data_IF_514592744097
#
_entry.id   IF_514592744097
#
_cell.length_a   1.000
_cell.length_b   1.000
_cell.length_c   1.000
_cell.angle_alpha   90.00
_cell.angle_beta   90.00
_cell.angle_gamma   90.00
#
_symmetry.space_group_name_H-M   'P 1'
#
loop_
_entity.id
_entity.type
_entity.pdbx_description
1 polymer ?
#
# COMPACT_ATOMS: atom_id res chain seq x y z
N UNK A 1 0.80 -1.13 -4.70
CA UNK A 1 0.64 -2.44 -5.18
C UNK A 1 -1.13 -2.23 -5.11
N UNK A 2 -1.86 -2.47 -6.60
CA UNK A 2 -3.14 -2.24 -6.54
C UNK A 2 -3.36 -3.97 -6.21
N UNK A 3 -4.53 -3.97 -5.23
CA UNK A 3 -4.84 -5.35 -4.67
C UNK A 3 -6.76 -5.56 -5.58
N UNK A 4 -6.37 -5.91 -6.49
CA UNK A 4 -7.85 -6.45 -7.22
C UNK A 4 -8.44 -6.84 -6.13
N UNK A 5 -9.79 -6.75 -5.92
CA UNK A 5 -10.72 -7.81 -5.40
C UNK A 5 -11.38 -8.73 -6.10
N UNK A 6 -11.69 -10.18 -6.15
CA UNK A 6 -12.37 -10.47 -6.79
C UNK A 6 -12.86 -11.39 -6.20
N UNK A 7 -14.42 -11.86 -7.05
CA UNK A 7 -15.41 -12.66 -6.03
C UNK A 7 -14.92 -13.67 -5.61
N UNK A 8 -13.83 -14.38 -6.26
CA UNK A 8 -13.66 -15.91 -5.42
C UNK A 8 -12.89 -15.40 -4.09
N UNK A 9 -12.49 -14.27 -3.89
CA UNK A 9 -11.66 -13.74 -2.35
C UNK A 9 -12.62 -14.03 -2.02
N UNK A 10 -14.35 -14.17 -1.87
CA UNK A 10 -15.53 -13.97 -1.03
C UNK A 10 -16.12 -15.09 -1.07
N UNK A 11 -16.78 -15.21 0.55
CA UNK A 11 -18.20 -16.25 0.79
C UNK A 11 -18.82 -15.24 1.15
N UNK A 12 -20.01 -16.08 1.36
CA UNK A 12 -20.62 -15.47 1.82
C UNK A 12 -21.03 -15.94 3.59
N UNK A 13 -21.52 -14.43 4.07
CA UNK A 13 -21.46 -14.86 5.79
C UNK A 13 -20.87 -13.31 6.38
N UNK A 14 -20.36 -13.93 7.66
CA UNK A 14 -20.80 -12.07 8.63
C UNK A 14 -18.89 -12.30 9.15
N UNK A 15 -18.60 -10.92 9.49
CA UNK A 15 -17.31 -11.64 10.41
C UNK A 15 -18.20 -10.62 12.24
N UNK A 16 -17.51 -11.04 13.04
CA UNK A 16 -18.11 -10.23 14.12
C UNK A 16 -16.93 -9.63 14.86
N UNK A 17 -17.80 -8.09 14.36
CA UNK A 17 -16.62 -6.72 14.18
C UNK A 17 -16.20 -6.70 16.25
N UNK A 18 -16.71 -7.38 16.79
CA UNK A 18 -16.81 -7.48 18.37
C UNK A 18 -15.86 -8.59 19.15
N UNK A 19 -14.74 -9.28 18.34
CA UNK A 19 -14.24 -10.49 18.54
C UNK A 19 -13.30 -9.97 19.44
N UNK A 20 -12.40 -10.67 20.60
CA UNK A 20 -11.84 -10.15 21.29
C UNK A 20 -10.58 -10.18 20.36
N UNK A 21 -9.80 -8.34 20.76
CA UNK A 21 -8.59 -8.12 20.33
C UNK A 21 -7.56 -9.13 20.49
N UNK A 22 -6.56 -9.63 19.65
CA UNK A 22 -5.92 -10.67 19.75
C UNK A 22 -6.07 -12.14 19.15
N UNK A 23 -7.62 -12.07 18.77
CA UNK A 23 -8.44 -13.54 18.49
C UNK A 23 -7.56 -13.13 16.68
N UNK A 24 -7.53 -15.05 16.30
CA UNK A 24 -7.31 -14.95 15.45
C UNK A 24 -8.44 -14.69 14.09
N UNK A 25 -8.47 -14.71 12.73
CA UNK A 25 -9.18 -14.38 11.93
C UNK A 25 -10.34 -15.60 11.78
N UNK A 26 -10.15 -16.58 11.97
CA UNK A 26 -11.17 -17.79 12.23
C UNK A 26 -12.25 -17.63 13.23
N UNK A 27 -11.46 -17.36 14.40
CA UNK A 27 -12.96 -16.90 15.97
C UNK A 27 -13.44 -15.19 15.32
N UNK A 28 -13.43 -14.67 14.25
CA UNK A 28 -13.50 -13.65 13.49
C UNK A 28 -14.67 -14.14 12.71
N UNK A 29 -14.93 -15.46 12.54
CA UNK A 29 -16.23 -15.40 11.45
C UNK A 29 -17.30 -15.64 12.43
N UNK A 30 -18.33 -15.19 12.20
CA UNK A 30 -19.36 -15.03 12.87
C UNK A 30 -20.07 -16.78 12.22
N UNK A 31 -20.40 -17.69 13.18
CA UNK A 31 -20.90 -18.79 13.24
C UNK A 31 -22.45 -19.16 13.30
N UNK A 32 -22.94 -18.18 13.59
CA UNK A 32 -24.51 -18.05 13.74
C UNK A 32 -25.14 -18.06 12.07
N UNK A 33 -26.59 -18.84 12.23
CA UNK A 33 -27.23 -19.20 11.45
C UNK A 33 -28.34 -17.95 10.66
N UNK A 34 -28.03 -16.62 11.16
CA UNK A 34 -28.67 -15.59 10.97
C UNK A 34 -29.16 -15.41 9.55
N UNK A 35 -30.32 -14.92 8.79
CA UNK A 35 -31.01 -14.62 8.10
C UNK A 35 -30.24 -13.48 6.93
N UNK A 36 -29.20 -13.07 7.46
CA UNK A 36 -28.63 -11.88 7.37
C UNK A 36 -27.20 -12.37 6.52
N UNK A 37 -26.87 -13.75 7.13
CA UNK A 37 -25.25 -14.21 6.32
C UNK A 37 -25.42 -14.44 5.53
N UNK A 38 -26.91 -14.51 4.43
CA UNK A 38 -26.60 -15.39 2.99
C UNK A 38 -26.77 -13.71 2.64
N UNK A 39 -26.79 -12.78 2.69
CA UNK A 39 -26.96 -11.28 2.08
C UNK A 39 -25.48 -10.26 2.39
N UNK A 40 -24.68 -10.87 3.32
CA UNK A 40 -23.25 -10.37 3.31
C UNK A 40 -22.47 -11.21 3.24
N UNK A 41 -21.38 -10.48 2.36
CA UNK A 41 -19.97 -11.55 2.26
C UNK A 41 -18.72 -10.96 2.98
N UNK A 42 -18.05 -12.40 3.30
CA UNK A 42 -16.68 -11.47 4.07
C UNK A 42 -15.45 -12.70 3.22
N UNK A 43 -14.49 -11.56 3.61
CA UNK A 43 -13.17 -12.47 2.40
C UNK A 43 -13.09 -14.08 3.17
N UNK A 44 -12.90 -15.03 2.21
CA UNK A 44 -12.56 -16.48 2.71
C UNK A 44 -11.27 -16.39 3.24
N UNK A 45 -10.27 -15.24 3.58
CA UNK A 45 -8.62 -15.47 3.93
C UNK A 45 -8.22 -13.74 4.51
N UNK A 46 -7.51 -13.32 5.08
CA UNK A 46 -6.75 -12.04 5.00
C UNK A 46 -6.20 -11.83 3.94
N UNK A 47 -6.76 -10.83 3.80
CA UNK A 47 -5.95 -9.68 2.62
C UNK A 47 -4.40 -9.05 2.45
N UNK A 48 -3.49 -9.33 2.38
CA UNK A 48 -2.24 -8.75 2.49
C UNK A 48 -2.39 -7.13 2.41
N UNK A 49 -2.26 -6.03 2.95
CA UNK A 49 -2.30 -4.70 2.83
C UNK A 49 -0.95 -3.72 2.74
N UNK A 50 -0.01 -4.43 2.94
CA UNK A 50 1.65 -4.13 3.19
C UNK A 50 1.84 -3.31 4.44
N UNK A 51 2.96 -2.19 4.08
CA UNK A 51 3.02 -1.24 5.18
C UNK A 51 1.84 -0.05 5.39
N UNK A 52 0.84 -0.40 4.58
CA UNK A 52 0.24 0.90 3.71
C UNK A 52 -1.05 1.55 4.51
N UNK A 53 -0.95 2.43 4.49
CA UNK A 53 -1.95 2.95 5.66
C UNK A 53 -3.28 3.71 5.32
N UNK A 54 -3.80 3.63 4.08
CA UNK A 54 -4.81 3.96 3.29
C UNK A 54 -4.92 2.64 2.24
N UNK A 55 -6.39 2.25 2.22
CA UNK A 55 -7.06 1.69 1.34
C UNK A 55 -8.17 2.66 0.85
N UNK A 56 -8.07 2.49 -0.76
CA UNK A 56 -9.06 3.17 -1.45
C UNK A 56 -9.96 2.15 -2.20
N UNK A 57 -11.09 2.13 -2.28
CA UNK A 57 -12.29 1.89 -3.06
C UNK A 57 -12.41 2.44 -4.41
N UNK A 58 -11.86 1.76 -5.82
CA UNK A 58 -12.42 2.70 -7.33
C UNK A 58 -13.27 1.30 -7.41
N UNK A 59 -14.22 1.96 -8.60
CA UNK A 59 -15.55 1.84 -9.07
C UNK A 59 -17.11 2.06 -8.39
N UNK A 60 -18.24 2.00 -8.72
CA UNK A 60 -18.91 2.19 -8.08
C UNK A 60 -19.36 1.47 -7.04
N UNK A 61 -19.09 1.76 -5.87
CA UNK A 61 -19.44 1.20 -4.36
C UNK A 61 -20.58 1.90 -3.78
N UNK A 62 -21.50 3.15 -4.55
CA UNK A 62 -22.28 3.83 -4.19
C UNK A 62 -23.42 3.35 -3.34
N UNK A 63 -23.83 1.63 -3.67
CA UNK A 63 -24.51 1.31 -2.91
C UNK A 63 -24.25 0.11 -1.89
N UNK A 64 -22.73 -0.52 -1.48
CA UNK A 64 -22.21 -0.88 -0.77
C UNK A 64 -21.73 -0.59 0.14
N UNK A 65 -21.92 -1.29 1.81
CA UNK A 65 -22.02 -0.63 2.86
C UNK A 65 -20.34 -2.38 3.51
N UNK A 66 -19.64 -1.23 3.68
CA UNK A 66 -18.04 -1.83 3.71
C UNK A 66 -17.73 -1.87 5.65
N UNK A 67 -17.69 -2.92 5.93
CA UNK A 67 -16.69 -2.84 6.82
C UNK A 67 -15.44 -3.31 7.22
N UNK A 68 -15.04 -2.98 7.60
CA UNK A 68 -13.03 -3.53 7.33
C UNK A 68 -12.54 -3.55 9.14
N UNK A 69 -12.02 -5.26 8.98
CA UNK A 69 -11.01 -5.54 10.56
C UNK A 69 -9.77 -5.76 9.93
N UNK A 70 -8.83 -5.55 10.70
CA UNK A 70 -7.66 -5.35 10.65
C UNK A 70 -6.84 -5.88 11.36
N UNK A 71 -5.87 -6.65 10.82
CA UNK A 71 -5.15 -7.70 11.96
C UNK A 71 -3.37 -7.36 11.53
N UNK A 72 -2.71 -7.66 12.76
CA UNK A 72 -1.45 -7.39 12.72
C UNK A 72 -0.53 -8.25 12.06
N UNK A 73 0.83 -8.25 12.03
CA UNK A 73 1.39 -9.15 10.97
C UNK A 73 1.59 -10.75 11.66
N UNK A 74 1.53 -11.30 13.08
CA UNK A 74 0.92 -12.28 13.49
C UNK A 74 -0.64 -12.91 13.25
N UNK A 75 -1.19 -11.96 11.96
CA UNK A 75 -2.35 -12.43 12.05
C UNK A 75 -3.88 -12.39 13.42
N UNK A 76 -3.21 -11.36 14.05
CA UNK A 76 -3.65 -11.50 15.35
C UNK A 76 -4.68 -9.70 15.33
N UNK A 77 -6.14 -10.11 15.03
CA UNK A 77 -7.04 -8.63 15.50
C UNK A 77 -6.99 -7.79 16.47
N UNK A 78 -6.71 -6.65 15.52
CA UNK A 78 -6.40 -5.22 16.33
C UNK A 78 -7.50 -4.66 17.05
N UNK A 79 -8.45 -5.43 17.29
CA UNK A 79 -10.13 -4.63 17.53
C UNK A 79 -10.85 -3.62 16.81
N UNK A 80 -11.67 -3.17 17.32
CA UNK A 80 -12.52 -2.38 16.40
C UNK A 80 -12.08 -1.50 15.53
N UNK A 81 -12.69 -2.00 14.29
CA UNK A 81 -12.25 -1.50 12.73
C UNK A 81 -13.53 -0.11 12.90
N UNK A 82 -13.76 0.48 11.66
CA UNK A 82 -14.71 1.92 11.53
C UNK A 82 -16.10 0.66 11.15
N UNK A 83 -17.22 0.59 12.14
CA UNK A 83 -18.33 0.07 11.65
C UNK A 83 -18.77 -0.09 9.96
N UNK A 84 -20.13 -0.15 9.67
CA UNK A 84 -20.49 0.00 8.49
C UNK A 84 -20.38 0.82 8.02
N UNK A 85 -20.02 1.40 7.17
CA UNK A 85 -19.66 2.58 6.13
C UNK A 85 -19.55 2.88 4.46
N UNK A 86 -19.98 3.90 4.23
CA UNK A 86 -19.62 3.95 2.45
C UNK A 86 -18.40 4.93 2.05
N UNK A 87 -17.43 4.46 2.47
CA UNK A 87 -16.59 5.73 2.23
C UNK A 87 -15.77 4.96 0.66
N UNK A 88 -14.99 5.37 0.21
CA UNK A 88 -14.32 5.31 -0.92
C UNK A 88 -12.93 5.17 -0.58
N UNK A 89 -12.68 5.78 0.74
CA UNK A 89 -11.44 5.68 1.53
C UNK A 89 -11.71 5.77 2.96
N UNK A 90 -10.47 4.26 3.08
CA UNK A 90 -10.28 3.98 4.80
C UNK A 90 -8.26 4.18 5.26
N UNK A 91 -8.45 5.10 6.98
CA UNK A 91 -7.10 5.00 7.07
C UNK A 91 -6.92 3.84 7.39
N UNK A 92 -6.10 2.96 7.79
CA UNK A 92 -5.79 1.76 8.96
C UNK A 92 -4.83 2.09 9.74
N UNK A 93 -4.90 1.38 11.05
CA UNK A 93 -3.83 1.40 12.00
C UNK A 93 -2.54 0.82 11.26
N UNK A 94 -1.43 2.13 12.22
CA UNK A 94 0.06 1.62 11.96
C UNK A 94 0.60 0.39 11.62
N UNK A 95 -0.11 -0.35 12.78
CA UNK A 95 0.66 -2.05 13.42
C UNK A 95 -0.55 -3.38 12.30
N UNK A 96 -1.21 -2.39 11.06
CA UNK A 96 -1.94 -3.00 10.21
C UNK A 96 -0.86 -4.24 9.04
N UNK A 97 -1.16 -5.24 9.04
CA UNK A 97 -0.67 -5.80 7.90
C UNK A 97 -1.27 -6.80 6.90
N UNK A 98 -2.85 -6.91 7.95
CA UNK A 98 -3.66 -7.53 6.68
C UNK A 98 -4.90 -6.99 7.05
N UNK A 99 -5.93 -6.96 6.00
CA UNK A 99 -7.20 -6.87 6.37
C UNK A 99 -8.46 -8.04 5.61
N UNK A 100 -9.48 -7.83 6.49
CA UNK A 100 -10.54 -8.31 6.01
C UNK A 100 -11.83 -7.62 5.87
N UNK A 101 -12.40 -7.61 4.86
CA UNK A 101 -13.80 -7.31 4.77
C UNK A 101 -15.03 -7.80 5.05
N UNK A 102 -16.31 -7.62 5.44
CA UNK A 102 -17.17 -7.91 5.74
C UNK A 102 -17.85 -6.59 4.75
N UNK A 103 -18.98 -6.85 3.40
CA UNK A 103 -19.57 -6.17 2.87
C UNK A 103 -20.77 -6.77 2.64
N UNK A 104 -21.79 -5.61 2.15
CA UNK A 104 -23.22 -5.88 2.21
C UNK A 104 -23.87 -4.61 1.50
N UNK A 105 -25.02 -4.93 0.66
CA UNK A 105 -25.80 -4.18 -0.11
C UNK A 105 -26.69 -3.08 0.83
N UNK A 106 -26.58 -1.79 0.34
CA UNK A 106 -27.70 -0.69 0.88
C UNK A 106 -28.91 -0.84 0.51
N UNK A 107 -29.96 -1.18 0.92
CA UNK A 107 -30.25 -1.52 2.66
C UNK A 107 -29.55 -2.99 2.94
N UNK A 108 -28.68 -2.95 4.31
CA UNK A 108 -28.70 -4.16 4.58
C UNK A 108 -29.72 -5.86 4.33
N UNK A 109 -30.13 -5.89 4.20
CA UNK A 109 -31.26 -6.04 3.60
C UNK A 109 -31.78 -7.12 2.51
N UNK A 110 -31.02 -6.02 1.49
CA UNK A 110 -30.72 -6.50 -0.19
C UNK A 110 -29.69 -7.88 -0.48
N UNK A 111 -29.67 -8.63 -1.45
CA UNK A 111 -29.02 -9.38 -1.65
C UNK A 111 -27.70 -8.68 -2.44
N UNK A 112 -26.67 -9.02 -2.02
CA UNK A 112 -25.44 -8.76 -2.90
C UNK A 112 -24.54 -9.71 -4.01
N UNK A 113 -24.69 -9.54 -4.91
CA UNK A 113 -24.30 -10.20 -6.03
C UNK A 113 -23.02 -9.94 -5.69
N UNK A 114 -21.97 -10.93 -5.91
CA UNK A 114 -20.32 -11.12 -5.65
C UNK A 114 -19.31 -10.40 -6.76
N UNK A 115 -19.99 -10.63 -8.10
CA UNK A 115 -19.57 -10.00 -9.09
C UNK A 115 -19.13 -8.33 -9.46
N UNK A 116 -20.03 -7.70 -8.23
CA UNK A 116 -19.75 -6.41 -8.21
C UNK A 116 -18.83 -6.38 -7.02
N UNK A 117 -18.04 -7.32 -6.29
CA UNK A 117 -16.76 -7.11 -6.02
C UNK A 117 -15.49 -7.00 -6.93
N UNK A 118 -15.61 -7.24 -8.20
CA UNK A 118 -14.72 -7.53 -9.80
C UNK A 118 -14.19 -6.54 -10.10
N UNK A 119 -15.08 -5.33 -9.92
CA UNK A 119 -15.12 -3.77 -9.90
C UNK A 119 -13.77 -3.25 -9.03
N UNK A 120 -13.75 -3.41 -7.71
CA UNK A 120 -12.81 -2.58 -6.92
C UNK A 120 -11.73 -3.50 -6.66
N UNK A 121 -10.85 -2.56 -6.12
CA UNK A 121 -9.28 -2.55 -5.98
C UNK A 121 -9.11 -1.86 -4.71
N UNK A 122 -8.03 -2.43 -4.41
CA UNK A 122 -7.23 -1.55 -3.03
C UNK A 122 -6.03 -1.67 -3.55
N UNK A 123 -6.07 0.71 -3.18
CA UNK A 123 -4.41 0.55 -3.07
C UNK A 123 -4.28 1.36 -2.43
N UNK A 124 -3.00 1.08 -1.66
CA UNK A 124 -1.97 1.42 -1.10
C UNK A 124 -1.65 2.70 -1.29
N UNK A 125 -2.23 3.80 0.09
CA UNK A 125 -1.89 5.36 -0.40
C UNK A 125 -1.86 6.31 0.82
N UNK A 126 -0.82 7.15 0.35
CA UNK A 126 -1.09 8.19 1.24
C UNK A 126 -1.58 9.65 0.13
N UNK A 127 -2.82 10.28 -0.32
CA UNK A 127 -2.77 11.78 -0.74
C UNK A 127 -1.98 12.85 -0.29
N UNK A 128 -1.71 13.02 0.96
CA UNK A 128 -1.66 14.21 1.73
C UNK A 128 -0.22 14.15 1.61
N UNK A 129 0.35 15.32 1.81
CA UNK A 129 2.24 15.53 2.00
C UNK A 129 1.94 15.15 3.03
N UNK A 130 3.03 14.47 3.46
CA UNK A 130 4.55 13.54 4.56
C UNK A 130 5.44 14.66 4.66
N UNK A 131 5.76 15.20 6.09
CA UNK A 131 6.57 15.68 6.27
C UNK A 131 8.11 14.50 6.23
N UNK A 132 8.79 14.12 5.55
CA UNK A 132 10.31 13.50 5.85
C UNK A 132 11.05 14.07 5.93
N UNK A 133 12.31 13.63 7.13
CA UNK A 133 13.37 14.08 7.23
C UNK A 133 14.31 12.95 6.09
N UNK A 134 15.27 14.00 5.40
CA UNK A 134 16.24 13.53 4.46
C UNK A 134 17.35 13.98 4.59
N UNK A 135 18.55 13.00 4.85
CA UNK A 135 19.82 13.09 5.56
C UNK A 135 21.04 13.52 4.39
N UNK A 136 22.20 13.12 4.28
CA UNK A 136 22.85 14.10 2.90
C UNK A 136 22.42 12.75 2.06
N UNK A 137 22.19 11.56 2.39
CA UNK A 137 22.03 10.41 1.82
C UNK A 137 20.50 9.92 1.22
N UNK A 138 19.41 10.45 2.57
CA UNK A 138 18.35 9.57 1.83
C UNK A 138 17.59 9.95 3.11
N UNK A 139 16.22 10.18 2.23
CA UNK A 139 15.05 10.18 3.19
C UNK A 139 14.01 8.40 3.21
N UNK A 140 14.26 8.08 4.66
CA UNK A 140 12.59 6.94 4.67
C UNK A 140 11.40 7.82 4.38
N UNK A 141 10.80 7.21 3.89
CA UNK A 141 9.01 7.28 4.13
C UNK A 141 8.90 6.06 4.96
N UNK A 142 8.26 6.80 6.20
CA UNK A 142 7.93 5.45 6.82
C UNK A 142 6.60 4.39 6.52
N UNK A 143 6.50 4.13 5.48
CA UNK A 143 5.68 3.20 4.81
C UNK A 143 6.48 2.39 3.93
N UNK A 144 8.28 2.56 3.72
CA UNK A 144 9.26 2.03 2.76
C UNK A 144 10.44 1.54 3.65
N UNK A 145 10.16 0.57 4.85
CA UNK A 145 11.54 0.24 5.53
C UNK A 145 11.58 -0.84 5.02
N UNK A 146 12.63 -0.83 4.87
CA UNK A 146 13.52 -2.36 4.60
C UNK A 146 12.91 -3.52 5.54
N UNK A 147 12.27 -4.44 4.13
CA UNK A 147 11.57 -5.33 4.18
C UNK A 147 12.11 -7.00 3.16
N UNK A 148 11.52 -8.21 3.66
CA UNK A 148 11.52 -9.05 3.06
C UNK A 148 10.90 -8.92 1.89
N UNK A 149 11.26 -9.02 0.43
CA UNK A 149 10.27 -8.35 -0.84
C UNK A 149 9.28 -9.36 -0.93
N UNK A 150 10.03 -10.87 -0.69
CA UNK A 150 8.99 -11.92 -0.72
C UNK A 150 7.46 -11.76 -0.33
N UNK A 151 7.41 -10.65 0.90
CA UNK A 151 6.35 -10.50 1.70
C UNK A 151 5.57 -9.85 0.87
N UNK A 152 5.92 -9.44 -0.38
CA UNK A 152 5.12 -9.03 -1.49
C UNK A 152 5.07 -9.62 -2.79
N UNK A 153 5.08 -10.72 -2.38
CA UNK A 153 4.83 -11.71 -3.81
C UNK A 153 6.00 -11.49 -4.49
N UNK A 154 7.27 -10.50 -4.76
CA UNK A 154 8.74 -10.48 -6.00
C UNK A 154 9.01 -11.45 -5.78
N UNK A 155 9.70 -11.74 -6.84
CA UNK A 155 10.89 -12.90 -6.59
C UNK A 155 11.83 -12.06 -7.67
N UNK A 156 13.30 -12.76 -7.52
CA UNK A 156 14.54 -12.26 -8.33
C UNK A 156 13.97 -12.63 -9.66
N UNK A 157 14.39 -11.91 -10.34
CA UNK A 157 14.24 -11.73 -12.24
C UNK A 157 12.85 -10.48 -12.38
N UNK A 158 11.66 -10.46 -11.35
CA UNK A 158 10.61 -9.69 -11.61
C UNK A 158 11.23 -7.92 -11.92
N UNK A 159 10.63 -7.68 -12.83
CA UNK A 159 10.71 -6.10 -12.96
C UNK A 159 9.78 -5.32 -11.95
N UNK A 160 10.49 -3.91 -11.33
CA UNK A 160 9.26 -3.60 -10.40
C UNK A 160 9.62 -1.69 -10.93
N UNK A 161 8.33 -1.43 -10.49
CA UNK A 161 8.34 0.18 -10.66
C UNK A 161 7.93 0.76 -9.66
N UNK A 162 8.87 1.63 -9.24
CA UNK A 162 8.39 2.81 -7.60
C UNK A 162 8.46 4.20 -8.13
N UNK A 163 7.65 4.90 -8.05
CA UNK A 163 6.94 6.21 -8.25
C UNK A 163 6.59 7.25 -6.98
N UNK A 164 7.32 8.39 -7.08
CA UNK A 164 6.94 8.96 -5.95
C UNK A 164 6.89 10.62 -6.34
N UNK A 165 5.83 11.55 -5.76
CA UNK A 165 5.70 12.87 -5.85
C UNK A 165 6.55 13.66 -4.67
N UNK A 166 7.33 14.43 -5.36
CA UNK A 166 8.61 15.11 -4.52
C UNK A 166 8.32 16.56 -4.44
N UNK A 167 8.12 17.39 -3.54
CA UNK A 167 8.11 18.50 -2.88
C UNK A 167 9.11 19.10 -1.91
N UNK A 168 10.40 19.87 -3.08
CA UNK A 168 11.13 20.09 -2.02
C UNK A 168 11.59 21.82 -2.58
N UNK A 169 12.22 22.48 -1.39
CA UNK A 169 12.56 23.83 -1.33
C UNK A 169 14.20 24.07 -0.67
N UNK A 170 14.82 22.80 -0.40
CA UNK A 170 15.71 22.82 0.15
C UNK A 170 17.31 22.73 -0.78
N UNK A 171 17.18 22.35 -1.81
CA UNK A 171 18.55 22.59 -2.81
C UNK A 171 19.11 21.31 -2.98
N UNK A 172 18.28 20.30 -2.02
CA UNK A 172 18.57 18.92 -2.62
C UNK A 172 17.90 18.28 -3.79
N UNK A 173 19.33 17.65 -4.58
CA UNK A 173 18.72 16.44 -5.61
C UNK A 173 18.07 15.39 -4.96
N UNK A 174 17.02 15.86 -5.61
CA UNK A 174 16.33 14.17 -4.81
C UNK A 174 15.48 13.56 -6.03
N UNK A 175 15.48 12.51 -5.96
CA UNK A 175 14.95 11.48 -6.99
C UNK A 175 14.41 9.78 -6.01
N UNK A 176 13.45 8.86 -6.81
CA UNK A 176 13.31 8.02 -5.93
C UNK A 176 14.75 6.72 -6.07
N UNK A 177 14.75 5.62 -5.16
CA UNK A 177 15.42 4.56 -5.14
C UNK A 177 14.88 3.68 -4.89
N UNK A 178 14.93 2.39 -5.37
CA UNK A 178 14.65 0.88 -4.53
C UNK A 178 16.53 0.28 -4.57
N UNK A 179 16.65 0.10 -3.13
CA UNK A 179 17.88 -0.81 -2.52
C UNK A 179 17.36 -1.54 -2.00
N UNK A 180 18.43 -2.82 -2.53
CA UNK A 180 18.54 -4.35 -2.35
C UNK A 180 19.24 -4.81 -1.49
N UNK A 181 18.96 -5.30 -0.09
CA UNK A 181 19.74 -6.03 0.93
C UNK A 181 19.98 -7.41 0.85
N UNK A 182 20.95 -8.25 1.07
CA UNK A 182 21.16 -9.72 0.92
C UNK A 182 20.70 -10.18 2.58
N UNK A 183 21.48 -11.47 2.79
CA UNK A 183 21.39 -11.66 4.46
C UNK A 183 22.42 -11.51 5.56
N UNK A 184 24.04 -10.58 4.64
CA UNK A 184 24.51 -9.86 5.32
C UNK A 184 24.70 -8.59 5.59
N UNK A 185 23.05 -8.22 5.22
CA UNK A 185 23.20 -6.63 5.43
C UNK A 185 23.95 -5.62 3.99
N UNK A 186 24.93 -6.41 3.32
CA UNK A 186 25.22 -5.74 1.93
C UNK A 186 24.36 -5.13 1.14
N UNK A 187 23.99 -4.18 0.49
CA UNK A 187 23.19 -3.27 -0.46
C UNK A 187 24.05 -3.04 -1.53
N UNK A 188 23.25 -3.01 -2.20
CA UNK A 188 23.40 -2.52 -3.82
C UNK A 188 22.41 -1.35 -4.21
N UNK A 189 22.72 -1.05 -4.99
CA UNK A 189 21.95 0.41 -5.31
C UNK A 189 21.93 0.59 -6.52
N UNK A 190 21.13 0.28 -7.84
CA UNK A 190 21.37 0.59 -9.12
C UNK A 190 20.67 1.59 -9.39
N UNK A 191 21.64 2.52 -10.46
CA UNK A 191 20.86 3.77 -10.55
C UNK A 191 20.38 4.13 -12.13
N UNK A 192 19.55 3.98 -12.84
CA UNK A 192 19.35 4.35 -14.11
C UNK A 192 20.08 5.60 -14.20
N UNK A 193 20.80 6.42 -15.50
CA UNK A 193 21.38 7.42 -15.96
C UNK A 193 19.96 8.53 -16.02
N UNK A 194 18.96 7.85 -16.41
CA UNK A 194 17.37 8.36 -17.08
C UNK A 194 16.46 8.62 -15.66
N UNK A 195 16.97 8.53 -14.64
CA UNK A 195 16.18 8.43 -13.51
C UNK A 195 15.80 10.22 -13.32
N UNK A 196 14.63 10.40 -13.17
CA UNK A 196 13.86 11.96 -12.75
C UNK A 196 14.54 12.64 -11.24
N UNK A 197 15.51 13.98 -11.74
CA UNK A 197 15.97 14.26 -10.19
C UNK A 197 15.05 15.44 -10.12
N UNK A 198 14.62 15.86 -9.25
CA UNK A 198 13.84 16.81 -8.54
C UNK A 198 14.58 18.24 -7.46
N UNK A 199 14.88 19.62 -7.76
CA UNK A 199 15.40 20.20 -7.22
C UNK A 199 14.57 21.55 -7.12
N UNK A 200 14.09 22.17 -5.90
CA UNK A 200 13.58 23.34 -5.65
C UNK A 200 12.56 23.29 -6.47
N UNK A 201 12.10 22.70 -6.42
CA UNK A 201 10.40 22.21 -7.44
C UNK A 201 9.57 20.68 -6.92
N UNK A 202 8.55 21.01 -7.23
CA UNK A 202 7.89 19.67 -6.87
C UNK A 202 7.82 18.98 -8.57
N UNK A 203 7.80 17.97 -8.41
CA UNK A 203 8.17 16.99 -9.64
C UNK A 203 7.39 15.15 -8.98
N UNK A 204 7.66 14.21 -10.35
CA UNK A 204 7.65 13.10 -10.14
C UNK A 204 8.49 12.39 -10.30
N UNK A 205 9.19 11.41 -9.75
CA UNK A 205 10.68 10.46 -9.70
C UNK A 205 10.19 9.02 -10.00
N UNK A 206 10.48 8.43 -10.98
CA UNK A 206 9.85 7.52 -10.95
C UNK A 206 11.42 6.08 -11.68
N UNK A 207 11.41 4.91 -10.94
CA UNK A 207 12.45 4.19 -11.47
C UNK A 207 12.07 2.71 -11.32
N UNK A 208 12.78 2.27 -12.67
CA UNK A 208 12.16 0.52 -12.65
C UNK A 208 13.67 -0.06 -12.56
N UNK A 209 13.10 -1.06 -12.12
CA UNK A 209 14.42 -2.03 -11.72
C UNK A 209 13.53 -3.53 -12.39
N UNK A 210 15.32 -4.43 -12.22
CA UNK A 210 14.81 -6.04 -12.17
C UNK A 210 15.49 -6.13 -10.70
N UNK A 211 14.69 -7.01 -10.61
CA UNK A 211 14.84 -7.67 -9.10
C UNK A 211 15.99 -8.76 -8.95
N UNK A 212 17.23 -8.35 -8.39
CA UNK A 212 18.60 -8.56 -8.67
C UNK A 212 18.50 -10.51 -8.38
N UNK A 213 19.14 -11.21 -8.33
CA UNK A 213 19.83 -12.70 -7.38
C UNK A 213 20.47 -12.09 -6.16
N UNK A 214 19.87 -12.95 -5.48
CA UNK A 214 20.94 -13.00 -4.26
C UNK A 214 20.86 -12.26 -2.97
N UNK A 215 19.49 -11.76 -3.35
CA UNK A 215 19.23 -10.11 -2.36
C UNK A 215 17.68 -10.84 -1.63
N UNK A 216 17.39 -10.59 -0.93
CA UNK A 216 15.85 -11.17 -0.36
C UNK A 216 14.83 -9.98 0.43
N UNK A 217 15.92 -8.66 0.25
CA UNK A 217 14.94 -7.48 1.10
C UNK A 217 15.21 -6.35 0.26
N UNK A 218 14.17 -5.64 0.05
CA UNK A 218 14.03 -4.19 -0.69
C UNK A 218 13.26 -3.21 0.60
N UNK A 219 14.09 -1.72 0.18
CA UNK A 219 14.06 -0.70 0.80
C UNK A 219 13.81 0.24 -0.16
N UNK A 220 12.41 1.12 -0.25
CA UNK A 220 11.95 2.56 -1.18
C UNK A 220 12.14 3.69 -0.48
N UNK A 221 13.15 4.26 -1.48
CA UNK A 221 14.00 5.47 -0.48
C UNK A 221 13.47 6.57 -1.71
N UNK A 222 13.31 8.05 -0.47
CA UNK A 222 13.79 9.08 -1.38
C UNK A 222 15.01 9.55 -1.25
N UNK A 223 15.90 9.42 -2.32
CA UNK A 223 17.41 9.63 -2.22
C UNK A 223 17.66 10.73 -2.67
N UNK A 224 19.21 11.33 -2.00
CA UNK A 224 19.66 12.59 -2.05
C UNK A 224 20.89 12.60 -3.34
N UNK A 225 20.61 12.47 -4.02
CA UNK A 225 21.82 12.37 -5.40
C UNK A 225 23.15 12.83 -5.13
N UNK A 226 24.04 12.36 -4.65
CA UNK A 226 24.84 12.78 -4.18
C UNK A 226 26.07 13.43 -5.40
N UNK A 227 25.85 14.64 -5.52
CA UNK A 227 26.99 15.38 -6.03
C UNK A 227 28.23 15.84 -4.88
N UNK A 228 29.15 16.63 -5.58
CA UNK A 228 30.37 17.58 -5.43
C UNK A 228 29.85 18.95 -4.47
N UNK A 229 28.19 18.84 -4.55
CA UNK A 229 27.32 20.22 -4.20
C UNK A 229 26.17 19.42 -3.37
N UNK A 230 26.30 18.27 -2.75
CA UNK A 230 25.00 17.94 -2.02
C UNK A 230 25.00 18.82 -0.65
N UNK A 231 23.77 19.26 -0.73
CA UNK A 231 23.52 19.42 0.96
C UNK A 231 23.71 18.38 1.43
N UNK A 232 24.77 18.67 2.73
CA UNK A 232 25.10 17.38 3.95
C UNK A 232 24.06 17.63 5.45
N UNK A 233 23.37 18.45 5.23
CA UNK A 233 22.36 18.91 6.41
C UNK A 233 21.31 18.20 6.33
N UNK A 234 20.51 17.76 7.43
CA UNK A 234 19.14 17.26 7.60
C UNK A 234 18.14 18.23 6.86
N UNK A 235 17.33 18.06 5.93
CA UNK A 235 16.42 18.55 6.02
C UNK A 235 14.65 18.00 5.93
N UNK A 236 13.73 18.59 5.52
CA UNK A 236 12.25 18.58 6.30
C UNK A 236 11.75 18.34 4.37
N UNK A 237 11.68 17.34 3.74
CA UNK A 237 11.49 16.93 2.20
C UNK A 237 9.31 16.81 2.10
N UNK A 238 8.85 16.97 1.18
CA UNK A 238 7.95 17.02 1.17
C UNK A 238 7.61 15.90 0.15
N UNK A 239 6.56 14.75 0.84
CA UNK A 239 6.39 13.48 -0.10
C UNK A 239 4.72 13.31 -0.13
N UNK A 240 4.43 12.60 -1.36
CA UNK A 240 3.06 12.14 -1.31
C UNK A 240 2.84 11.02 -2.94
N UNK A 241 2.08 10.24 -2.30
CA UNK A 241 1.25 9.56 -4.00
C UNK A 241 2.53 8.50 -4.38
N UNK A 242 3.46 7.62 -3.20
CA UNK A 242 4.05 6.46 -3.66
C UNK A 242 3.53 5.28 -3.96
N UNK A 243 3.94 5.47 -5.54
CA UNK A 243 3.24 4.08 -5.65
C UNK A 243 4.20 2.66 -6.44
N UNK A 244 4.31 1.50 -5.92
CA UNK A 244 5.18 0.78 -6.42
C UNK A 244 4.12 -0.73 -6.85
N UNK A 245 4.51 -1.27 -8.08
CA UNK A 245 4.09 -1.92 -8.83
C UNK A 245 5.01 -3.20 -9.39
N UNK A 246 4.62 -4.30 -9.33
CA UNK A 246 5.29 -5.14 -9.87
C UNK A 246 5.33 -5.41 -11.76
N UNK A 247 5.63 -4.81 -12.64
CA UNK A 247 5.79 -4.61 -13.96
C UNK A 247 7.09 -3.39 -14.59
N UNK A 248 6.59 -3.09 -15.41
CA UNK A 248 8.13 -2.15 -16.30
C UNK A 248 7.33 -0.74 -16.17
N UNK A 249 5.59 -0.43 -16.38
CA UNK A 249 5.39 1.02 -16.15
C UNK A 249 4.20 1.02 -14.91
N UNK A 250 4.15 2.25 -14.52
CA UNK A 250 2.75 2.48 -13.77
C UNK A 250 1.70 2.57 -14.60
N UNK A 251 0.82 1.29 -14.53
CA UNK A 251 -0.71 1.63 -14.87
C UNK A 251 -1.07 2.88 -15.14
N UNK A 252 -1.86 3.44 -16.01
CA UNK A 252 -2.39 4.56 -16.32
C UNK A 252 -3.47 4.85 -15.69
N UNK A 253 -4.16 4.52 -15.18
CA UNK A 253 -5.02 4.82 -13.59
C UNK A 253 -4.33 4.96 -12.31
N UNK A 254 -3.36 4.89 -12.40
CA UNK A 254 -2.51 5.09 -11.33
C UNK A 254 -1.56 6.20 -11.53
N UNK A 255 -0.81 6.28 -12.86
CA UNK A 255 -0.53 7.38 -13.01
C UNK A 255 -0.86 8.67 -12.89
N UNK A 256 -0.08 9.56 -12.21
CA UNK A 256 -0.67 10.95 -11.64
C UNK A 256 0.02 11.95 -12.48
N UNK A 257 0.49 11.67 -13.40
CA UNK A 257 1.42 12.60 -14.21
C UNK A 257 2.08 14.18 -13.59
N UNK A 258 2.82 14.64 -14.15
CA UNK A 258 3.76 15.31 -13.55
C UNK A 258 4.08 16.46 -14.76
N UNK A 259 3.89 17.76 -14.69
CA UNK A 259 4.24 18.92 -15.60
C UNK A 259 5.41 18.29 -16.11
N UNK A 260 5.83 18.09 -17.37
CA UNK A 260 6.68 18.33 -18.16
C UNK A 260 6.89 19.76 -18.59
N UNK A 261 7.92 20.67 -18.16
CA UNK A 261 7.99 22.04 -18.36
C UNK A 261 9.41 21.97 -19.38
#
# INVERSE_FOLDING_TARGET
>A
MEIKLTSDMFEQGKLDPYASVGSDYAACKDSSTHSLHEKRVRSKDLIPCGSDRKITFSGDNSHLMIWILEFDKDKKYLGIGKGWNYFTTYTLKFETAYVAFMIARNPNSAYLDVSLLDTLSLIPYHDDWMSIKVDRYRGQCSTWATKPYSDWGIKAGDVVTFQIRIKSTSGKKLHARIEWFNSDNDRISIYPETVQVIENSEGVSTITLTVPSDYSQMGLWLDANLTTQTHTEITTELVKADIFVIGSSIPSNLDRGGYFR
#
